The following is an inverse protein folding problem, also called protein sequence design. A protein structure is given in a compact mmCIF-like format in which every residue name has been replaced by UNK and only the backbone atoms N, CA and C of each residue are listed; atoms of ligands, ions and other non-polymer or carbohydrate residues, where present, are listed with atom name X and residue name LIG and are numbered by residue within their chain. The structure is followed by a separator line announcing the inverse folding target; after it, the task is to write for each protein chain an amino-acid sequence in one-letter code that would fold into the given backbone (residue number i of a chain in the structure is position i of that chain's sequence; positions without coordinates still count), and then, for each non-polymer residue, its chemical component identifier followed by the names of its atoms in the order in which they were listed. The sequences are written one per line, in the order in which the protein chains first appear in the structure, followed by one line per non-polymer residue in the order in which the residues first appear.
data_IF_890434352434
#
_entry.id   IF_890434352434
#
_cell.length_a   1.000
_cell.length_b   1.000
_cell.length_c   1.000
_cell.angle_alpha   90.00
_cell.angle_beta   90.00
_cell.angle_gamma   90.00
#
_symmetry.space_group_name_H-M   'P 1'
#
loop_
_entity.id
_entity.type
_entity.pdbx_description
1 polymer ?
#
# COMPACT_ATOMS: atom_id res chain seq x y z
N UNK A 1 19.71 16.96 -1.59
CA UNK A 1 20.30 15.99 -3.06
C UNK A 1 19.71 16.49 -3.67
N UNK A 2 20.60 16.73 -4.67
CA UNK A 2 20.72 17.20 -6.36
C UNK A 2 19.27 16.37 -6.64
N UNK A 3 18.29 16.64 -7.49
CA UNK A 3 17.40 15.86 -8.41
C UNK A 3 18.11 15.78 -10.02
N UNK A 4 18.73 16.30 -10.13
CA UNK A 4 19.99 16.51 -11.14
C UNK A 4 20.44 15.22 -12.04
N UNK A 5 20.57 13.76 -10.72
CA UNK A 5 20.58 12.88 -11.93
C UNK A 5 19.41 11.75 -11.70
N UNK A 6 18.55 12.19 -11.55
CA UNK A 6 16.94 11.19 -12.56
C UNK A 6 17.38 10.79 -13.58
N UNK A 7 18.23 9.32 -13.99
CA UNK A 7 18.45 8.75 -14.84
C UNK A 7 17.34 8.00 -15.22
N UNK A 8 16.42 8.70 -16.57
CA UNK A 8 15.41 7.82 -17.01
C UNK A 8 15.23 6.85 -17.92
N UNK A 9 16.71 5.99 -17.64
CA UNK A 9 16.87 4.58 -18.15
C UNK A 9 16.76 3.89 -16.89
N UNK A 10 17.21 4.33 -16.07
CA UNK A 10 17.10 3.84 -14.72
C UNK A 10 15.50 3.23 -14.12
N UNK A 11 14.65 4.75 -14.30
CA UNK A 11 13.20 4.33 -14.36
C UNK A 11 12.51 3.52 -15.09
N UNK A 12 12.86 3.75 -16.33
CA UNK A 12 12.78 2.64 -17.82
C UNK A 12 12.75 1.35 -17.27
N UNK A 13 14.30 1.30 -16.91
CA UNK A 13 14.96 -0.46 -16.89
C UNK A 13 14.15 -1.00 -15.63
N UNK A 14 13.72 -0.34 -14.74
CA UNK A 14 12.98 -0.90 -13.40
C UNK A 14 11.66 -1.00 -13.25
N UNK A 15 11.14 -0.43 -14.20
CA UNK A 15 9.48 -0.44 -14.98
C UNK A 15 9.66 -2.20 -15.66
N UNK A 16 10.53 -1.90 -16.78
CA UNK A 16 10.67 -3.23 -17.56
C UNK A 16 10.58 -4.21 -16.82
N UNK A 17 11.76 -4.03 -15.72
CA UNK A 17 11.96 -5.67 -14.97
C UNK A 17 10.27 -5.73 -14.34
N UNK A 18 9.78 -5.11 -13.64
CA UNK A 18 8.48 -5.22 -13.38
C UNK A 18 7.42 -5.96 -14.28
N UNK A 19 7.26 -5.54 -15.13
CA UNK A 19 6.51 -6.00 -16.65
C UNK A 19 7.11 -7.30 -16.89
N UNK A 20 8.47 -7.46 -16.79
CA UNK A 20 8.76 -8.70 -17.19
C UNK A 20 8.82 -9.98 -16.21
N UNK A 21 8.61 -9.67 -14.98
CA UNK A 21 8.06 -10.44 -13.65
C UNK A 21 6.46 -10.71 -13.63
N UNK A 22 6.29 -9.42 -14.24
CA UNK A 22 4.40 -10.17 -14.05
C UNK A 22 4.27 -10.87 -15.22
N UNK A 23 5.10 -10.74 -16.52
CA UNK A 23 4.64 -11.24 -17.47
C UNK A 23 4.85 -12.84 -17.49
N UNK A 24 6.19 -13.23 -16.47
CA UNK A 24 6.22 -14.74 -16.10
C UNK A 24 6.01 -15.47 -15.11
N UNK A 25 5.22 -14.39 -14.59
CA UNK A 25 4.31 -14.57 -12.85
C UNK A 25 2.86 -15.53 -14.30
N UNK A 26 2.38 -14.63 -15.09
CA UNK A 26 1.06 -14.37 -15.55
C UNK A 26 1.41 -15.71 -16.90
N UNK A 27 2.44 -16.22 -17.27
CA UNK A 27 2.62 -17.32 -18.54
C UNK A 27 2.81 -18.51 -17.20
N UNK A 28 3.13 -18.30 -16.28
CA UNK A 28 3.32 -19.55 -15.65
C UNK A 28 2.26 -20.06 -14.76
N UNK A 29 1.48 -19.34 -14.52
CA UNK A 29 -0.04 -19.60 -14.52
C UNK A 29 -0.55 -19.97 -15.07
N UNK A 30 -0.67 -19.33 -16.73
CA UNK A 30 -1.59 -20.20 -17.53
C UNK A 30 -1.52 -21.43 -18.21
N UNK A 31 0.48 -21.54 -18.16
CA UNK A 31 0.62 -23.17 -18.57
C UNK A 31 0.62 -24.03 -17.38
N UNK A 32 -0.04 -23.76 -16.34
CA UNK A 32 0.18 -24.82 -15.14
C UNK A 32 1.02 -25.13 -14.60
N UNK A 33 2.31 -24.35 -14.72
CA UNK A 33 3.60 -24.14 -13.81
C UNK A 33 3.25 -24.16 -12.84
N UNK A 34 2.27 -22.94 -12.33
CA UNK A 34 2.09 -22.79 -10.82
C UNK A 34 0.41 -23.00 -10.56
N UNK A 35 0.31 -23.62 -9.75
CA UNK A 35 -0.80 -24.21 -9.40
C UNK A 35 -1.44 -22.75 -9.17
N UNK A 36 -3.02 -23.25 -9.23
CA UNK A 36 -3.90 -22.00 -8.90
C UNK A 36 -3.69 -21.13 -7.33
N UNK A 37 -3.52 -22.20 -6.88
CA UNK A 37 -3.45 -21.63 -4.99
C UNK A 37 -2.04 -20.88 -4.63
N UNK A 38 -1.04 -20.94 -5.60
CA UNK A 38 0.47 -20.67 -5.99
C UNK A 38 0.50 -19.21 -5.49
N UNK A 39 -0.13 -18.27 -5.74
CA UNK A 39 -0.49 -16.89 -6.30
C UNK A 39 -0.47 -16.29 -4.34
N UNK A 40 -1.70 -16.82 -3.65
CA UNK A 40 -1.90 -16.98 -2.35
C UNK A 40 -0.99 -17.69 -1.68
N UNK A 41 -0.51 -18.26 -1.52
CA UNK A 41 1.10 -18.94 -0.77
C UNK A 41 2.41 -17.97 -0.58
N UNK A 42 2.31 -17.99 -1.98
CA UNK A 42 3.66 -16.35 -2.19
C UNK A 42 3.38 -15.02 -1.74
N UNK A 43 1.53 -14.81 -1.72
CA UNK A 43 1.52 -13.39 -1.33
C UNK A 43 1.47 -12.84 0.03
N UNK A 44 1.65 -14.39 0.67
CA UNK A 44 1.20 -14.25 2.07
C UNK A 44 2.57 -14.44 2.89
N UNK A 45 4.04 -15.15 1.98
CA UNK A 45 4.81 -15.23 2.32
C UNK A 45 5.71 -14.21 2.54
N UNK A 46 5.66 -13.24 1.25
CA UNK A 46 5.67 -11.94 1.12
C UNK A 46 5.52 -11.07 1.76
N UNK A 47 4.17 -10.95 2.61
CA UNK A 47 3.43 -10.02 3.36
C UNK A 47 3.80 -10.39 4.88
N UNK A 48 3.84 -11.50 5.07
CA UNK A 48 4.00 -12.07 6.38
C UNK A 48 5.31 -11.91 7.19
N UNK A 49 6.63 -12.63 6.52
CA UNK A 49 8.06 -13.16 6.44
C UNK A 49 8.66 -11.70 5.80
N UNK A 50 8.86 -11.39 4.14
CA UNK A 50 9.46 -10.91 3.29
C UNK A 50 9.73 -9.53 3.62
N UNK A 51 8.56 -9.00 3.88
CA UNK A 51 8.17 -7.37 4.07
C UNK A 51 8.73 -7.19 5.46
N UNK A 52 8.37 -7.74 6.35
CA UNK A 52 8.70 -7.24 7.92
C UNK A 52 10.10 -7.42 8.04
N UNK A 53 10.56 -8.42 7.31
CA UNK A 53 12.32 -8.79 7.41
C UNK A 53 12.82 -7.86 7.02
N UNK A 54 12.05 -7.28 5.86
CA UNK A 54 12.88 -6.20 4.98
C UNK A 54 13.13 -4.80 5.66
N UNK A 55 11.80 -4.59 5.76
CA UNK A 55 11.63 -3.02 6.78
C UNK A 55 12.68 -3.50 7.74
N UNK A 56 12.76 -4.48 8.95
CA UNK A 56 13.86 -4.80 9.72
C UNK A 56 15.29 -4.53 9.07
N UNK A 57 15.77 -5.45 8.59
CA UNK A 57 17.06 -5.31 7.67
C UNK A 57 16.91 -3.71 7.24
N UNK A 58 16.94 -3.33 6.41
CA UNK A 58 16.68 -1.34 6.29
C UNK A 58 16.32 -0.39 7.40
N UNK A 59 16.13 -0.45 8.24
CA UNK A 59 15.88 0.01 9.91
C UNK A 59 16.91 0.02 10.37
N UNK A 60 17.56 -1.12 10.56
CA UNK A 60 18.57 -1.52 11.28
C UNK A 60 19.74 -1.69 10.65
N UNK A 61 20.30 -1.71 9.35
CA UNK A 61 22.00 -1.33 8.40
C UNK A 61 21.75 0.09 8.24
N UNK A 62 20.63 0.83 8.35
CA UNK A 62 20.98 2.31 7.78
C UNK A 62 21.34 2.95 9.15
N UNK A 63 22.27 3.82 9.01
CA UNK A 63 22.55 5.02 9.82
C UNK A 63 22.18 6.52 9.58
N UNK A 64 20.46 6.07 9.39
CA UNK A 64 19.95 7.76 9.43
C UNK A 64 19.94 8.51 10.56
N UNK A 65 20.00 10.06 10.07
CA UNK A 65 20.32 10.95 11.14
C UNK A 65 18.55 11.35 11.76
N UNK A 66 18.34 12.24 12.56
CA UNK A 66 17.31 12.55 13.27
C UNK A 66 16.78 13.12 12.16
N UNK A 67 17.61 14.09 11.44
CA UNK A 67 16.36 15.27 10.34
C UNK A 67 15.78 14.18 9.44
N UNK A 68 16.30 12.75 9.22
CA UNK A 68 15.91 12.23 7.90
C UNK A 68 14.38 11.45 8.58
N UNK A 69 14.59 11.26 9.87
CA UNK A 69 13.41 10.66 10.35
C UNK A 69 12.55 11.70 10.96
N UNK A 70 12.43 12.85 10.75
CA UNK A 70 11.35 13.95 10.97
C UNK A 70 10.90 14.34 9.41
N UNK A 71 11.99 14.14 8.22
CA UNK A 71 11.70 14.87 7.35
C UNK A 71 10.21 12.91 6.70
N UNK A 72 10.60 11.77 7.17
CA UNK A 72 10.07 10.83 7.17
C UNK A 72 8.88 11.02 7.46
N UNK A 73 9.03 11.63 8.71
CA UNK A 73 7.39 11.77 9.37
C UNK A 73 6.37 13.27 8.93
N UNK A 74 7.29 13.89 8.20
CA UNK A 74 6.50 15.04 7.46
C UNK A 74 5.55 14.21 5.65
N UNK A 75 6.91 13.44 5.49
CA UNK A 75 6.02 12.16 4.69
C UNK A 75 4.74 11.77 4.70
N UNK A 76 4.74 11.19 5.55
CA UNK A 76 3.39 10.35 6.28
C UNK A 76 2.65 11.32 6.66
N UNK A 77 2.73 12.04 7.03
CA UNK A 77 1.56 13.78 6.92
C UNK A 77 1.22 14.11 5.88
N UNK A 78 2.11 14.18 4.79
CA UNK A 78 1.64 14.28 3.39
C UNK A 78 1.04 12.81 2.40
N UNK A 79 0.95 12.11 2.82
CA UNK A 79 0.15 10.92 2.66
C UNK A 79 -0.64 10.71 3.33
N UNK A 80 -1.50 11.25 4.29
CA UNK A 80 -2.55 11.55 5.05
C UNK A 80 -3.22 12.73 4.43
N UNK A 81 -2.53 13.72 3.82
CA UNK A 81 -3.42 14.84 3.44
C UNK A 81 -3.83 14.54 2.10
N UNK A 82 -2.82 13.90 1.25
CA UNK A 82 -2.79 13.56 0.12
C UNK A 82 -4.12 12.76 -0.39
N UNK A 83 -4.05 11.58 0.32
CA UNK A 83 -5.47 10.34 0.31
C UNK A 83 -6.57 11.07 0.86
N UNK A 84 -6.49 11.98 1.87
CA UNK A 84 -8.39 12.59 2.30
C UNK A 84 -8.41 13.77 1.27
N UNK A 85 -7.84 14.58 0.25
CA UNK A 85 -7.92 15.19 -1.21
C UNK A 85 -8.21 14.01 -2.36
N UNK A 86 -7.49 13.40 -1.76
CA UNK A 86 -8.09 12.33 -3.25
C UNK A 86 -9.19 11.57 -2.98
N UNK A 87 -9.53 11.25 -1.46
CA UNK A 87 -11.06 11.06 -0.78
C UNK A 87 -11.96 12.16 -1.16
N UNK A 88 -11.83 13.38 -0.95
CA UNK A 88 -12.77 14.60 -1.25
C UNK A 88 -13.07 14.92 -2.45
N UNK A 89 -12.20 14.22 -3.31
CA UNK A 89 -12.47 14.39 -4.99
C UNK A 89 -13.33 13.18 -5.38
N UNK A 90 -12.65 12.01 -4.68
CA UNK A 90 -13.74 10.40 -5.06
C UNK A 90 -15.30 10.37 -4.73
N UNK A 91 -15.45 11.13 -3.73
CA UNK A 91 -16.91 10.79 -3.21
C UNK A 91 -17.85 11.35 -3.86
N UNK A 92 -17.77 12.91 -4.68
CA UNK A 92 -18.45 13.57 -5.27
C UNK A 92 -18.43 13.09 -6.66
N UNK A 93 -17.45 12.81 -7.05
CA UNK A 93 -17.55 11.74 -9.01
C UNK A 93 -18.02 10.68 -8.56
N UNK A 94 -17.95 9.54 -7.55
CA UNK A 94 -18.96 8.55 -7.81
C UNK A 94 -20.33 8.82 -7.83
N UNK A 95 -20.56 9.74 -7.24
CA UNK A 95 -22.22 10.55 -7.28
C UNK A 95 -22.59 10.95 -8.66
N UNK A 96 -21.55 11.96 -9.38
CA UNK A 96 -21.69 12.30 -10.81
C UNK A 96 -21.55 10.88 -11.66
N UNK A 97 -20.97 9.97 -11.48
CA UNK A 97 -20.93 9.13 -12.37
C UNK A 97 -22.47 7.86 -11.65
N UNK A 98 -22.95 8.64 -11.31
CA UNK A 98 -24.46 7.83 -10.67
C UNK A 98 -24.18 6.18 -9.84
N UNK A 99 -22.62 5.88 -9.75
CA UNK A 99 -22.45 4.78 -9.01
C UNK A 99 -23.85 4.27 -7.72
N UNK A 100 -24.46 3.40 -7.51
CA UNK A 100 -25.15 2.96 -6.71
C UNK A 100 -24.56 2.91 -5.32
N UNK A 101 -25.32 3.66 -4.41
CA UNK A 101 -24.98 3.71 -3.10
C UNK A 101 -24.46 2.58 -2.75
N UNK A 102 -24.56 1.11 -2.23
CA UNK A 102 -24.03 0.33 -2.23
C UNK A 102 -22.45 0.13 -2.17
N UNK A 103 -22.50 0.20 -3.96
CA UNK A 103 -21.00 0.34 -4.37
C UNK A 103 -19.96 1.08 -4.03
N UNK A 104 -20.37 2.56 -4.05
CA UNK A 104 -19.93 3.68 -3.85
C UNK A 104 -18.68 3.70 -2.61
N UNK A 105 -18.89 3.51 -1.88
CA UNK A 105 -17.84 3.08 -0.99
C UNK A 105 -16.48 2.11 -1.36
N UNK A 106 -16.25 1.17 -1.84
CA UNK A 106 -15.94 0.26 -2.62
C UNK A 106 -15.23 0.86 -3.93
N UNK A 107 -15.95 1.54 -4.33
CA UNK A 107 -14.99 2.82 -5.44
C UNK A 107 -14.17 3.50 -4.63
N UNK A 108 -14.39 4.25 -3.41
CA UNK A 108 -13.44 4.94 -3.19
C UNK A 108 -12.92 4.00 -2.40
N UNK A 109 -12.80 2.97 -2.41
CA UNK A 109 -11.90 2.18 -1.44
C UNK A 109 -10.44 2.20 -2.49
N UNK A 110 -10.85 1.22 -3.34
CA UNK A 110 -9.95 1.13 -4.57
C UNK A 110 -9.27 2.48 -5.20
N UNK A 111 -10.25 3.49 -5.20
CA UNK A 111 -9.07 4.60 -5.65
C UNK A 111 -8.50 5.14 -4.41
N UNK A 112 -8.24 4.80 -3.36
CA UNK A 112 -7.57 5.85 -2.16
C UNK A 112 -6.34 4.63 -1.89
N UNK A 113 -6.69 3.32 -1.44
CA UNK A 113 -5.50 2.13 -1.31
C UNK A 113 -5.44 1.37 -2.44
N UNK A 114 -4.38 1.86 -3.37
CA UNK A 114 -4.28 0.87 -4.10
C UNK A 114 -2.75 0.30 -3.20
N UNK A 115 -2.12 -0.86 -3.91
CA UNK A 115 -1.21 -1.37 -3.17
C UNK A 115 0.32 -0.42 -3.73
N UNK A 116 0.19 0.22 -3.78
CA UNK A 116 1.52 1.00 -4.15
C UNK A 116 3.16 0.61 -3.76
N UNK A 117 3.16 0.09 -2.31
CA UNK A 117 4.63 -0.43 -1.74
C UNK A 117 5.05 -1.72 -2.71
N UNK A 118 4.70 -2.07 -3.62
CA UNK A 118 5.56 -3.68 -4.46
C UNK A 118 5.92 -3.03 -5.61
N UNK A 119 5.45 -1.92 -5.94
CA UNK A 119 5.87 -1.06 -6.99
C UNK A 119 6.68 -0.21 -6.50
N UNK A 120 6.49 0.82 -5.31
CA UNK A 120 7.64 1.73 -4.65
C UNK A 120 8.98 1.54 -4.73
N UNK A 121 8.99 0.20 -3.69
CA UNK A 121 10.07 -0.12 -3.35
C UNK A 121 11.15 -0.59 -3.97
N UNK A 122 10.82 -1.35 -5.14
CA UNK A 122 12.16 -1.38 -5.83
C UNK A 122 12.47 -0.22 -6.97
N UNK A 123 11.66 0.53 -6.95
CA UNK A 123 11.74 1.64 -7.83
C UNK A 123 12.83 2.67 -7.40
N UNK A 124 12.25 3.49 -5.88
CA UNK A 124 13.03 4.01 -4.94
C UNK A 124 14.35 3.55 -4.51
N UNK A 125 14.33 2.34 -4.34
CA UNK A 125 16.04 1.49 -4.37
C UNK A 125 16.60 1.82 -5.25
N UNK A 126 16.34 1.72 -6.71
CA UNK A 126 16.93 2.08 -7.45
C UNK A 126 17.00 3.27 -7.76
N UNK A 127 16.22 4.30 -7.42
CA UNK A 127 16.61 5.69 -7.68
C UNK A 127 17.65 6.63 -6.49
N UNK A 128 17.12 6.18 -5.12
CA UNK A 128 17.58 6.60 -4.16
C UNK A 128 18.28 5.59 -3.28
N UNK A 129 18.54 5.05 -3.56
CA UNK A 129 19.00 3.53 -2.46
C UNK A 129 18.34 3.31 -1.32
N UNK A 130 18.90 3.18 -0.13
CA UNK A 130 18.20 2.83 1.16
C UNK A 130 17.41 4.05 1.77
N UNK A 131 18.00 5.23 1.29
CA UNK A 131 16.87 6.38 2.09
C UNK A 131 15.59 6.70 1.24
N UNK A 132 15.61 6.57 -0.01
CA UNK A 132 14.33 6.45 -0.93
C UNK A 132 13.47 5.04 -0.29
N UNK A 133 13.97 3.97 0.13
CA UNK A 133 12.86 3.12 0.93
C UNK A 133 12.30 2.99 2.21
N UNK A 134 13.39 4.25 2.60
CA UNK A 134 12.85 4.55 4.03
C UNK A 134 11.76 5.99 4.26
N UNK A 135 12.06 6.29 3.10
CA UNK A 135 11.24 7.87 2.73
C UNK A 135 9.67 6.86 2.28
N UNK A 136 9.77 5.94 1.31
CA UNK A 136 8.43 5.11 0.97
C UNK A 136 7.82 4.34 1.84
N UNK A 137 8.72 3.92 2.73
CA UNK A 137 7.75 3.49 4.34
C UNK A 137 7.65 4.46 5.12
N UNK A 138 8.06 5.42 4.80
CA UNK A 138 7.17 6.66 5.87
C UNK A 138 5.74 7.10 4.87
N UNK A 139 5.65 7.69 3.93
CA UNK A 139 4.63 7.34 2.71
C UNK A 139 3.78 6.48 3.20
N UNK A 140 4.07 5.21 3.11
CA UNK A 140 2.78 4.07 3.31
C UNK A 140 2.24 4.28 4.65
N UNK A 141 3.18 4.48 6.04
CA UNK A 141 2.85 4.64 7.39
C UNK A 141 1.38 5.35 7.21
N UNK A 142 1.81 6.12 6.37
CA UNK A 142 0.35 7.45 6.19
C UNK A 142 -0.54 7.16 5.27
N UNK A 143 -0.38 6.08 4.47
CA UNK A 143 -1.40 5.70 4.12
C UNK A 143 -2.13 3.99 4.80
N UNK A 144 -1.25 3.77 5.67
CA UNK A 144 -1.68 2.37 6.72
C UNK A 144 -2.98 3.10 7.28
N UNK A 145 -2.13 4.20 8.31
CA UNK A 145 -3.60 4.72 9.29
C UNK A 145 -4.35 5.06 8.72
N UNK A 146 -4.71 5.80 7.36
CA UNK A 146 -5.81 6.33 6.77
C UNK A 146 -6.69 5.18 6.44
N UNK A 147 -5.76 3.74 5.66
CA UNK A 147 -6.52 2.50 5.72
C UNK A 147 -7.18 1.72 6.84
N UNK A 148 -6.87 2.10 8.02
CA UNK A 148 -6.94 1.34 9.24
C UNK A 148 -8.32 2.63 9.59
N UNK A 149 -8.13 3.29 9.38
CA UNK A 149 -9.14 4.32 10.01
C UNK A 149 -10.53 4.63 9.13
N UNK A 150 -9.98 5.28 7.82
CA UNK A 150 -10.76 5.74 6.99
C UNK A 150 -11.42 4.27 6.51
N UNK A 151 -10.80 3.70 5.64
CA UNK A 151 -10.55 2.40 4.82
C UNK A 151 -11.41 1.52 5.58
N UNK A 152 -11.27 1.30 7.10
CA UNK A 152 -12.09 0.60 7.92
C UNK A 152 -13.85 0.82 7.70
N UNK A 153 -13.74 2.28 8.19
CA UNK A 153 -15.37 2.75 8.10
C UNK A 153 -15.58 3.02 6.95
N UNK A 154 -15.36 3.12 6.22
CA UNK A 154 -15.84 2.65 4.64
C UNK A 154 -16.17 1.51 4.59
N UNK A 155 -15.81 0.51 4.83
CA UNK A 155 -16.06 -0.87 4.88
C UNK A 155 -17.31 -1.41 5.56
N UNK A 156 -17.13 -0.74 6.51
CA UNK A 156 -18.16 -1.03 7.66
C UNK A 156 -19.10 -0.36 7.72
N UNK A 157 -19.86 0.33 6.60
CA UNK A 157 -20.79 1.82 6.60
C UNK A 157 -21.99 0.74 6.09
N UNK A 158 -21.91 -0.30 5.09
CA UNK A 158 -22.93 -1.55 4.72
C UNK A 158 -23.50 -2.39 6.08
N UNK A 159 -23.02 -2.28 7.58
CA UNK A 159 -23.39 -3.22 8.73
C UNK A 159 -24.39 -2.03 9.73
N UNK A 160 -24.32 -1.52 9.37
CA UNK A 160 -25.21 0.05 10.13
C UNK A 160 -24.20 0.16 11.58
N UNK A 161 -23.00 0.24 11.63
CA UNK A 161 -21.71 0.73 12.41
C UNK A 161 -21.17 2.03 12.16
N UNK A 162 -21.81 2.94 13.04
CA UNK A 162 -20.94 4.19 12.97
C UNK A 162 -19.70 4.26 13.31
N UNK A 163 -18.79 5.26 13.34
CA UNK A 163 -17.47 5.82 13.31
C UNK A 163 -16.84 4.89 14.17
N UNK A 164 -17.82 4.97 15.54
CA UNK A 164 -17.08 4.11 17.24
C UNK A 164 -17.54 2.62 16.71
N UNK A 165 -18.33 2.21 15.73
CA UNK A 165 -18.49 0.67 15.93
C UNK A 165 -17.20 0.35 14.70
N UNK A 166 -16.77 0.72 14.04
CA UNK A 166 -15.41 0.49 13.17
C UNK A 166 -14.25 0.42 14.53
N UNK A 167 -14.03 1.58 15.14
CA UNK A 167 -12.95 1.50 16.20
C UNK A 167 -13.39 0.40 17.38
N UNK A 168 -14.32 -0.08 17.53
CA UNK A 168 -14.47 -1.29 18.06
C UNK A 168 -14.54 -2.89 17.71
N UNK A 169 -14.89 -2.33 16.42
CA UNK A 169 -13.91 -4.03 15.29
C UNK A 169 -12.83 -3.71 15.40
N UNK A 170 -11.75 -3.06 15.10
CA UNK A 170 -10.65 -2.84 15.26
C UNK A 170 -9.69 -3.02 16.67
N UNK A 171 -10.51 -3.08 17.68
CA UNK A 171 -9.79 -3.30 18.95
C UNK A 171 -10.18 -4.73 19.55
N UNK A 172 -11.29 -5.25 18.66
CA UNK A 172 -11.93 -6.82 18.88
C UNK A 172 -10.82 -7.51 18.28
N UNK A 173 -9.88 -8.13 19.09
CA UNK A 173 -9.08 -9.04 18.82
C UNK A 173 -9.54 -10.37 18.08
N UNK A 174 -10.70 -10.77 18.07
CA UNK A 174 -11.40 -12.01 17.00
C UNK A 174 -11.53 -11.15 16.06
N UNK A 175 -12.06 -10.05 15.93
CA UNK A 175 -12.36 -9.39 13.89
C UNK A 175 -10.95 -9.60 13.53
N UNK A 176 -9.66 -9.61 14.18
CA UNK A 176 -8.48 -9.08 13.72
C UNK A 176 -7.94 -10.26 13.33
N UNK A 177 -8.22 -11.57 14.36
CA UNK A 177 -7.80 -12.98 13.72
C UNK A 177 -8.84 -13.17 12.30
N UNK A 178 -9.85 -13.06 12.73
CA UNK A 178 -10.94 -13.49 11.46
C UNK A 178 -10.58 -13.13 10.04
N UNK A 179 -9.97 -11.55 10.20
CA UNK A 179 -9.54 -10.93 9.00
C UNK A 179 -8.51 -11.94 8.81
N UNK A 180 -7.45 -11.74 9.12
CA UNK A 180 -6.34 -12.77 9.10
C UNK A 180 -6.12 -14.37 8.50
N UNK A 181 -7.36 -14.96 8.99
CA UNK A 181 -7.22 -16.16 8.37
C UNK A 181 -8.51 -16.46 7.08
N UNK A 182 -9.16 -15.60 7.26
CA UNK A 182 -10.66 -15.14 5.60
C UNK A 182 -9.73 -14.95 4.50
N UNK A 183 -8.16 -14.52 4.46
CA UNK A 183 -7.35 -14.96 2.91
C UNK A 183 -7.00 -15.97 2.50
#
# INVERSE_FOLDING_TARGET
MPIENLDTGTIFAQILILFILAAIGFISGKTGYLPEKSGNIVSKLVMRITMPALIFSKMVSADFSADTYFDGFKLAAIAAVSLLLVFAITRPFTKLMKIPDKSRNVYCMQALFGNVIFFAFPLFQALFGDIGVLYALFFNMGNDILLWTLGVYLAGKHKGGGFAGAIKHIFNITSFHNAFNGF
#
